data_IF_410732888028
#
_entry.id   IF_410732888028
#
_cell.length_a   1.000
_cell.length_b   1.000
_cell.length_c   1.000
_cell.angle_alpha   90.00
_cell.angle_beta   90.00
_cell.angle_gamma   90.00
#
_symmetry.space_group_name_H-M   'P 1'
#
loop_
_entity.id
_entity.type
_entity.pdbx_description
1 polymer ?
#
# COMPACT_ATOMS: atom_id res chain seq x y z
N UNK A 1 -6.39 -26.18 -88.78
CA UNK A 1 -5.18 -26.80 -87.21
C UNK A 1 -4.06 -26.43 -87.59
N UNK A 2 -3.19 -26.19 -86.40
CA UNK A 2 -1.95 -26.49 -85.87
C UNK A 2 -1.64 -25.25 -84.76
N UNK A 3 -2.08 -25.43 -83.49
CA UNK A 3 -1.66 -24.85 -82.32
C UNK A 3 -0.24 -24.91 -81.62
N UNK A 4 1.06 -24.19 -81.67
CA UNK A 4 1.57 -23.85 -80.98
C UNK A 4 2.40 -22.76 -80.14
N UNK A 5 1.97 -23.08 -78.67
CA UNK A 5 1.43 -21.99 -77.76
C UNK A 5 3.14 -21.48 -77.34
N UNK A 6 2.91 -20.09 -77.40
CA UNK A 6 3.95 -19.17 -76.44
C UNK A 6 4.32 -19.79 -74.93
N UNK A 7 4.93 -20.28 -74.71
CA UNK A 7 5.26 -20.21 -73.18
C UNK A 7 6.01 -18.87 -72.47
N UNK A 8 4.81 -18.45 -71.86
CA UNK A 8 5.53 -17.37 -70.98
C UNK A 8 6.23 -18.11 -69.74
N UNK A 9 7.45 -17.84 -69.36
CA UNK A 9 8.11 -18.24 -68.06
C UNK A 9 7.64 -16.99 -67.18
N UNK A 10 6.73 -17.52 -66.41
CA UNK A 10 6.77 -16.79 -64.80
C UNK A 10 7.30 -17.05 -63.86
N UNK A 11 8.34 -16.12 -63.70
CA UNK A 11 9.03 -15.87 -62.50
C UNK A 11 8.73 -15.30 -61.18
N UNK A 12 7.92 -16.64 -60.51
CA UNK A 12 7.20 -16.08 -59.23
C UNK A 12 8.38 -16.12 -58.18
N UNK A 13 8.26 -14.62 -58.36
CA UNK A 13 9.36 -14.19 -57.03
C UNK A 13 8.88 -14.11 -56.13
N UNK A 14 8.44 -15.78 -55.24
CA UNK A 14 9.11 -15.53 -53.77
C UNK A 14 9.48 -14.27 -52.88
N UNK A 15 8.84 -13.62 -52.63
CA UNK A 15 8.77 -12.42 -52.17
C UNK A 15 9.42 -13.09 -50.35
N UNK A 16 10.55 -13.67 -49.92
CA UNK A 16 10.48 -14.11 -48.51
C UNK A 16 10.13 -12.75 -47.77
N UNK A 17 9.62 -12.53 -47.05
CA UNK A 17 9.38 -11.71 -45.86
C UNK A 17 9.88 -12.38 -45.07
N UNK A 18 11.03 -11.69 -44.39
CA UNK A 18 11.58 -12.24 -43.27
C UNK A 18 10.79 -12.38 -42.61
N UNK A 19 10.40 -13.16 -41.72
CA UNK A 19 9.70 -13.49 -40.49
C UNK A 19 10.72 -13.15 -39.52
N UNK A 20 10.88 -11.91 -39.30
CA UNK A 20 11.78 -11.28 -37.84
C UNK A 20 10.84 -11.50 -36.87
N UNK A 21 10.81 -12.26 -35.78
CA UNK A 21 10.20 -12.39 -34.75
C UNK A 21 9.95 -11.00 -34.10
N UNK A 22 8.51 -10.43 -33.99
CA UNK A 22 8.28 -9.30 -33.51
C UNK A 22 9.21 -8.97 -32.14
N UNK A 23 9.71 -9.72 -31.84
CA UNK A 23 10.49 -9.64 -30.12
C UNK A 23 11.64 -8.78 -30.45
N UNK A 24 12.09 -9.35 -31.49
CA UNK A 24 13.75 -8.62 -31.69
C UNK A 24 14.04 -7.43 -32.23
N UNK A 25 12.66 -7.15 -32.57
CA UNK A 25 12.56 -5.87 -33.61
C UNK A 25 12.70 -4.80 -32.05
N UNK A 26 12.92 -3.61 -32.65
CA UNK A 26 12.93 -1.90 -31.91
C UNK A 26 11.48 -1.81 -31.44
N UNK A 27 11.29 -1.09 -30.48
CA UNK A 27 9.64 -1.08 -29.97
C UNK A 27 9.18 -0.08 -31.02
N UNK A 28 7.97 -0.58 -31.23
CA UNK A 28 6.80 0.13 -31.99
C UNK A 28 5.98 -0.54 -32.26
N UNK A 29 4.87 0.52 -32.47
CA UNK A 29 3.33 0.37 -32.34
C UNK A 29 2.80 -0.90 -33.38
N UNK A 30 3.85 -0.95 -34.44
CA UNK A 30 2.71 -1.63 -34.98
C UNK A 30 2.60 -3.05 -34.75
N UNK A 31 3.99 -3.63 -33.89
CA UNK A 31 4.44 -4.77 -33.69
C UNK A 31 3.56 -5.10 -32.36
N UNK A 32 3.07 -4.06 -31.77
CA UNK A 32 2.91 -4.21 -30.22
C UNK A 32 1.86 -4.79 -29.61
N UNK A 33 0.46 -5.18 -30.76
CA UNK A 33 -0.44 -6.15 -30.88
C UNK A 33 0.26 -7.70 -30.77
N UNK A 34 0.93 -7.72 -31.50
CA UNK A 34 1.36 -9.40 -31.37
C UNK A 34 2.04 -10.21 -30.28
N UNK A 35 2.88 -9.13 -29.66
CA UNK A 35 3.84 -8.90 -28.32
C UNK A 35 2.92 -8.84 -27.42
N UNK A 36 1.83 -8.14 -27.39
CA UNK A 36 0.78 -8.22 -26.27
C UNK A 36 0.39 -9.80 -26.24
N UNK A 37 -0.22 -10.33 -27.07
CA UNK A 37 -0.22 -11.91 -27.42
C UNK A 37 0.73 -12.89 -26.81
N UNK A 38 1.86 -12.78 -27.66
CA UNK A 38 3.00 -13.58 -26.66
C UNK A 38 3.27 -13.21 -25.29
N UNK A 39 3.26 -12.15 -25.06
CA UNK A 39 3.66 -11.87 -23.63
C UNK A 39 2.20 -12.54 -22.82
N UNK A 40 0.81 -12.51 -23.26
CA UNK A 40 -0.34 -13.21 -22.41
C UNK A 40 0.15 -14.28 -22.46
N UNK A 41 0.52 -15.46 -23.81
CA UNK A 41 0.48 -16.42 -24.16
C UNK A 41 1.49 -17.03 -22.57
N UNK A 42 2.57 -16.65 -22.77
CA UNK A 42 3.72 -16.80 -21.49
C UNK A 42 2.81 -17.28 -20.30
N UNK A 43 3.55 -18.54 -19.84
CA UNK A 43 2.88 -19.06 -19.04
C UNK A 43 3.88 -19.10 -17.19
N UNK A 44 5.09 -18.72 -18.22
CA UNK A 44 6.22 -18.16 -17.46
C UNK A 44 6.10 -17.39 -16.39
N UNK A 45 4.93 -16.50 -16.85
CA UNK A 45 4.47 -15.03 -15.98
C UNK A 45 3.02 -15.40 -15.51
N UNK A 46 3.28 -14.58 -14.29
CA UNK A 46 1.89 -14.21 -13.66
C UNK A 46 0.92 -13.56 -14.46
N UNK A 47 -0.03 -13.33 -13.91
CA UNK A 47 -0.86 -12.36 -14.89
C UNK A 47 -0.95 -11.08 -14.08
N UNK A 48 -0.46 -10.17 -12.90
CA UNK A 48 0.05 -9.27 -12.64
C UNK A 48 1.28 -9.13 -12.92
N UNK A 49 2.56 -9.95 -13.76
CA UNK A 49 3.41 -9.39 -14.64
C UNK A 49 3.24 -9.39 -15.99
N UNK A 50 2.65 -10.20 -16.25
CA UNK A 50 1.85 -9.98 -17.87
C UNK A 50 1.20 -8.67 -17.73
N UNK A 51 0.28 -7.94 -17.25
CA UNK A 51 -0.47 -6.50 -17.04
C UNK A 51 0.64 -5.12 -16.61
N UNK A 52 1.80 -5.63 -15.64
CA UNK A 52 2.76 -4.63 -15.42
C UNK A 52 3.87 -4.58 -17.17
N UNK A 53 3.93 -5.64 -17.46
CA UNK A 53 4.95 -5.60 -18.27
C UNK A 53 4.01 -4.99 -19.89
N UNK A 54 2.98 -5.43 -20.29
CA UNK A 54 2.31 -4.77 -21.09
C UNK A 54 1.65 -3.52 -20.95
N UNK A 55 1.33 -3.00 -19.42
CA UNK A 55 1.16 -1.50 -19.49
C UNK A 55 2.99 -0.64 -19.94
N UNK A 56 3.48 -0.75 -19.28
CA UNK A 56 4.48 -0.27 -19.18
C UNK A 56 5.26 -0.03 -20.46
N UNK A 57 5.20 -1.09 -21.58
CA UNK A 57 5.38 -1.26 -22.86
C UNK A 57 4.77 -0.09 -23.75
N UNK A 58 3.03 -0.23 -23.23
CA UNK A 58 2.12 0.65 -24.00
C UNK A 58 2.65 2.35 -23.43
N UNK A 59 3.05 2.30 -22.44
CA UNK A 59 3.81 3.61 -22.39
C UNK A 59 4.49 3.99 -22.75
N UNK A 60 5.74 3.07 -22.50
CA UNK A 60 7.12 3.86 -23.26
C UNK A 60 6.74 3.96 -24.51
N UNK A 61 6.14 3.28 -25.44
CA UNK A 61 6.39 3.82 -26.85
C UNK A 61 4.87 5.04 -26.95
N UNK A 62 3.97 4.64 -26.35
CA UNK A 62 3.54 6.36 -26.12
C UNK A 62 4.04 7.39 -26.25
N UNK A 63 5.29 7.43 -25.06
CA UNK A 63 6.58 8.44 -24.83
C UNK A 63 7.12 8.59 -26.66
N UNK A 64 7.26 7.31 -26.67
CA UNK A 64 8.21 7.44 -28.18
C UNK A 64 7.50 7.48 -29.34
N UNK A 65 6.38 7.68 -29.31
CA UNK A 65 5.42 8.31 -30.56
C UNK A 65 5.62 10.04 -30.34
N UNK A 66 5.62 10.40 -28.94
CA UNK A 66 5.47 11.76 -28.76
C UNK A 66 6.51 12.20 -28.67
N UNK A 67 8.21 11.26 -28.86
CA UNK A 67 9.56 11.95 -28.94
C UNK A 67 9.45 11.70 -30.49
N UNK A 68 9.04 11.28 -31.17
CA UNK A 68 9.02 11.36 -32.96
C UNK A 68 8.58 12.37 -33.40
N UNK A 69 7.27 12.56 -33.12
CA UNK A 69 6.15 13.51 -33.53
C UNK A 69 6.73 14.77 -32.75
N UNK A 70 7.76 15.34 -31.56
CA UNK A 70 8.20 16.34 -31.09
C UNK A 70 9.24 16.84 -31.91
N UNK A 71 10.24 15.67 -32.39
CA UNK A 71 11.79 15.44 -33.26
C UNK A 71 11.22 15.91 -34.80
N UNK A 72 9.95 15.39 -35.20
CA UNK A 72 10.08 15.96 -36.69
C UNK A 72 9.30 17.35 -36.88
N UNK A 73 8.50 17.83 -35.59
CA UNK A 73 8.50 19.15 -35.96
C UNK A 73 9.44 20.04 -35.44
N UNK A 74 10.33 20.02 -35.06
CA UNK A 74 11.99 20.30 -34.98
C UNK A 74 12.70 20.13 -35.97
N UNK A 75 12.55 19.84 -37.08
CA UNK A 75 13.58 19.30 -37.67
C UNK A 75 14.47 18.51 -37.55
N UNK A 76 14.27 17.59 -36.50
CA UNK A 76 15.26 16.66 -36.35
C UNK A 76 14.86 14.99 -36.62
N UNK A 77 15.67 14.17 -37.23
CA UNK A 77 15.66 12.82 -37.44
C UNK A 77 15.70 12.62 -36.18
N UNK A 78 14.86 11.51 -36.07
CA UNK A 78 14.89 10.67 -34.78
C UNK A 78 15.40 9.45 -34.32
N UNK A 79 15.59 9.27 -36.07
CA UNK A 79 15.99 7.50 -36.81
C UNK A 79 17.59 7.56 -36.31
N UNK A 80 18.08 8.36 -35.60
CA UNK A 80 19.47 8.16 -35.41
C UNK A 80 19.07 8.06 -33.56
N UNK A 81 18.24 7.64 -32.86
CA UNK A 81 17.85 6.75 -31.75
C UNK A 81 18.14 5.59 -31.93
N UNK A 82 19.19 4.84 -31.00
CA UNK A 82 19.16 3.56 -30.72
C UNK A 82 17.53 3.23 -30.44
N UNK A 83 16.40 2.83 -30.44
CA UNK A 83 15.68 2.35 -29.99
C UNK A 83 15.88 0.94 -29.32
N UNK A 84 15.49 0.31 -27.84
CA UNK A 84 15.82 -0.74 -27.27
C UNK A 84 14.44 -1.69 -28.48
N UNK A 85 15.13 -3.00 -28.30
CA UNK A 85 14.22 -4.22 -28.93
C UNK A 85 12.85 -4.78 -27.80
N UNK A 86 12.26 -5.22 -28.15
CA UNK A 86 11.02 -5.41 -27.45
C UNK A 86 11.69 -6.73 -26.28
N UNK A 87 12.13 -7.55 -26.56
CA UNK A 87 13.21 -8.14 -25.77
C UNK A 87 13.93 -7.91 -25.01
N UNK A 88 14.63 -6.50 -25.02
CA UNK A 88 15.37 -5.93 -23.64
C UNK A 88 14.64 -5.51 -23.56
N UNK A 89 13.49 -4.60 -23.73
CA UNK A 89 12.61 -3.81 -22.64
C UNK A 89 11.68 -5.18 -21.58
N UNK A 90 11.55 -6.26 -22.41
CA UNK A 90 10.72 -7.18 -21.39
C UNK A 90 11.84 -8.00 -20.34
N UNK A 91 13.09 -8.10 -20.58
CA UNK A 91 13.83 -8.45 -19.93
C UNK A 91 13.91 -7.42 -18.70
N UNK A 92 14.03 -5.97 -18.80
CA UNK A 92 14.41 -4.69 -17.83
C UNK A 92 13.59 -4.79 -17.00
N UNK A 93 11.94 -4.68 -17.88
CA UNK A 93 10.45 -4.86 -16.88
C UNK A 93 10.62 -6.21 -16.18
N UNK A 94 10.88 -7.27 -16.45
CA UNK A 94 10.79 -8.79 -15.82
C UNK A 94 11.69 -8.23 -13.93
N UNK A 95 12.47 -8.11 -14.60
CA UNK A 95 13.64 -7.51 -13.39
C UNK A 95 12.97 -6.65 -12.14
N UNK A 96 12.34 -5.40 -13.07
CA UNK A 96 11.93 -4.33 -12.61
C UNK A 96 10.70 -5.15 -11.95
N UNK A 97 10.35 -5.67 -12.46
CA UNK A 97 8.55 -6.20 -11.45
C UNK A 97 8.69 -7.19 -10.37
N UNK A 98 10.07 -8.18 -10.57
CA UNK A 98 10.48 -9.16 -9.68
C UNK A 98 10.94 -8.58 -8.32
N UNK A 99 11.55 -7.36 -8.85
CA UNK A 99 12.46 -6.37 -7.82
C UNK A 99 11.64 -5.72 -6.99
N UNK A 100 10.46 -4.88 -7.41
CA UNK A 100 9.36 -4.31 -6.97
C UNK A 100 8.36 -5.18 -6.22
N UNK A 101 8.13 -6.35 -6.69
CA UNK A 101 7.57 -7.67 -5.69
C UNK A 101 7.59 -7.90 -4.64
N UNK A 102 8.87 -8.07 -4.72
CA UNK A 102 9.43 -8.49 -3.26
C UNK A 102 9.66 -7.49 -2.14
N UNK A 103 10.10 -6.39 -2.96
CA UNK A 103 9.97 -5.03 -1.83
C UNK A 103 8.53 -4.47 -0.89
N UNK A 104 7.34 -4.68 -2.14
CA UNK A 104 6.60 -4.66 -1.55
C UNK A 104 5.71 -5.73 -0.85
N UNK A 105 6.33 -7.21 -0.94
CA UNK A 105 5.55 -7.97 -0.45
C UNK A 105 6.65 -8.07 1.55
N UNK A 106 7.98 -7.45 1.37
CA UNK A 106 8.58 -7.62 2.53
C UNK A 106 8.04 -6.33 3.27
N UNK A 107 7.66 -5.44 2.27
CA UNK A 107 6.66 -3.80 3.47
C UNK A 107 5.94 -4.57 3.99
N UNK A 108 4.73 -5.04 3.21
CA UNK A 108 3.60 -6.17 3.31
C UNK A 108 3.75 -6.43 4.66
N UNK A 109 4.51 -7.85 4.92
CA UNK A 109 4.91 -8.26 6.38
C UNK A 109 5.12 -7.40 7.21
N UNK A 110 6.82 -6.52 7.22
CA UNK A 110 7.12 -5.60 8.07
C UNK A 110 5.83 -4.63 8.60
N UNK A 111 4.69 -4.59 8.11
CA UNK A 111 3.84 -3.61 8.39
C UNK A 111 2.91 -4.20 8.93
N UNK A 112 2.41 -5.60 8.58
CA UNK A 112 1.80 -6.62 9.57
C UNK A 112 2.49 -6.71 11.22
N UNK A 113 4.20 -6.43 10.96
CA UNK A 113 4.12 -6.96 12.12
C UNK A 113 4.16 -5.53 13.38
N UNK A 114 4.33 -4.41 12.77
CA UNK A 114 3.91 -2.81 13.21
C UNK A 114 2.36 -3.10 13.67
N UNK A 115 1.20 -3.55 13.05
CA UNK A 115 0.15 -3.70 13.21
C UNK A 115 -0.19 -4.76 14.20
N UNK A 116 0.53 -5.42 14.46
CA UNK A 116 0.02 -6.72 15.89
C UNK A 116 1.18 -6.38 16.66
N UNK A 117 1.93 -5.13 16.80
CA UNK A 117 2.78 -4.96 18.07
C UNK A 117 2.13 -4.48 19.18
N UNK A 118 0.97 -3.42 19.10
CA UNK A 118 -0.10 -3.13 19.96
C UNK A 118 -1.82 -3.95 20.13
N UNK A 119 -2.11 -4.49 21.46
CA UNK A 119 -3.43 -5.08 21.24
C UNK A 119 -4.14 -3.52 22.40
N UNK A 120 -5.21 -3.06 22.32
CA UNK A 120 -5.84 -2.18 23.33
C UNK A 120 -6.86 -3.69 24.27
N UNK A 121 -6.03 -3.45 25.20
CA UNK A 121 -7.25 -4.38 26.32
C UNK A 121 -8.31 -3.73 26.67
N UNK A 122 -8.19 -2.12 27.43
CA UNK A 122 -8.99 -1.43 27.84
C UNK A 122 -8.94 -0.20 28.02
N UNK A 123 -9.67 0.82 27.46
CA UNK A 123 -9.74 1.69 27.60
C UNK A 123 -11.09 2.72 28.51
N UNK A 124 -10.23 3.78 29.26
CA UNK A 124 -11.23 4.66 30.08
C UNK A 124 -10.50 6.46 30.37
N UNK A 125 -11.48 6.89 30.14
CA UNK A 125 -11.19 8.44 30.13
C UNK A 125 -11.88 9.22 31.42
N UNK A 126 -11.07 10.09 31.94
CA UNK A 126 -11.28 10.88 32.91
C UNK A 126 -11.44 12.31 32.76
N UNK A 127 -12.69 12.93 32.72
CA UNK A 127 -12.83 14.43 32.09
C UNK A 127 -12.37 15.24 33.94
N UNK A 128 -11.74 16.05 33.21
CA UNK A 128 -11.68 17.43 34.67
C UNK A 128 -12.57 18.62 34.09
N UNK A 129 -12.05 18.90 32.81
CA UNK A 129 -13.17 19.74 32.44
C UNK A 129 -13.50 19.58 31.07
N UNK A 130 -14.38 20.47 29.87
CA UNK A 130 -14.56 20.05 28.69
C UNK A 130 -13.74 20.04 27.62
N UNK A 131 -12.66 20.75 28.16
CA UNK A 131 -11.27 20.69 27.20
C UNK A 131 -10.20 19.72 27.62
N UNK A 132 -10.39 19.61 29.33
CA UNK A 132 -8.81 18.68 29.61
C UNK A 132 -9.42 17.29 30.67
N UNK A 133 -8.40 16.32 30.21
CA UNK A 133 -9.08 15.44 31.06
C UNK A 133 -7.40 14.10 30.76
N UNK A 134 -7.66 12.95 31.43
CA UNK A 134 -6.96 12.17 30.64
C UNK A 134 -7.96 10.83 29.90
N UNK A 135 -6.62 10.26 28.74
CA UNK A 135 -7.17 9.08 28.60
C UNK A 135 -6.50 8.21 29.05
N UNK A 136 -6.61 6.74 29.75
CA UNK A 136 -5.58 5.75 30.13
C UNK A 136 -6.13 4.63 28.92
N UNK A 137 -4.93 3.78 28.37
CA UNK A 137 -5.39 2.79 27.52
C UNK A 137 -4.50 1.95 28.49
N UNK A 138 -4.92 0.27 28.51
CA UNK A 138 -3.88 -0.56 28.82
C UNK A 138 -4.12 -0.94 27.59
N UNK A 139 -2.69 -1.31 27.21
CA UNK A 139 -1.78 -1.48 26.15
C UNK A 139 -0.95 -3.24 26.30
N UNK A 140 -1.17 -4.50 25.57
CA UNK A 140 -0.93 -5.29 25.57
C UNK A 140 0.49 -5.49 24.34
N UNK A 141 1.81 -5.46 24.78
CA UNK A 141 2.72 -5.35 23.38
C UNK A 141 3.10 -6.97 22.90
N UNK A 142 3.04 -7.30 21.68
CA UNK A 142 3.10 -7.95 21.36
C UNK A 142 4.78 -8.10 20.80
N UNK A 143 5.73 -7.46 21.66
CA UNK A 143 7.40 -7.05 21.06
C UNK A 143 7.68 -8.62 20.64
N UNK A 144 7.98 -8.22 18.93
CA UNK A 144 8.80 -9.60 18.31
C UNK A 144 10.15 -9.44 18.19
N UNK A 145 10.63 -7.89 18.21
CA UNK A 145 11.78 -7.40 17.83
C UNK A 145 13.36 -7.82 18.89
N UNK A 146 13.79 -8.34 18.58
CA UNK A 146 15.33 -8.64 19.61
C UNK A 146 15.77 -6.92 20.07
N UNK A 147 16.05 -6.17 19.02
CA UNK A 147 16.43 -4.74 19.58
C UNK A 147 15.78 -4.12 20.58
N UNK A 148 16.72 -3.46 21.22
CA UNK A 148 15.97 -2.70 22.44
C UNK A 148 14.96 -1.49 21.89
N UNK A 149 14.18 -1.07 21.87
CA UNK A 149 13.08 -0.17 21.69
C UNK A 149 13.23 0.97 22.21
N UNK A 150 13.22 1.97 21.47
CA UNK A 150 13.75 3.51 22.61
C UNK A 150 12.50 4.26 22.39
N UNK A 151 12.01 4.45 21.27
CA UNK A 151 10.08 4.72 21.71
C UNK A 151 9.18 3.99 20.50
N UNK A 152 8.35 4.15 20.37
CA UNK A 152 7.39 3.50 19.34
C UNK A 152 6.80 5.04 18.79
N UNK A 153 5.90 5.38 17.27
CA UNK A 153 5.09 6.02 16.99
C UNK A 153 3.67 5.79 16.83
N UNK A 154 2.88 5.90 18.20
CA UNK A 154 2.07 5.73 18.26
C UNK A 154 0.80 6.01 17.57
N UNK A 155 -0.17 5.96 17.23
CA UNK A 155 -1.51 6.57 16.82
C UNK A 155 -2.63 5.92 16.86
N UNK A 156 -3.47 6.98 17.51
CA UNK A 156 -4.89 6.60 18.22
C UNK A 156 -5.72 7.55 17.65
N UNK A 157 -6.70 6.76 17.03
CA UNK A 157 -8.16 7.82 16.75
C UNK A 157 -9.49 6.97 17.06
N UNK A 158 -10.21 7.82 17.18
CA UNK A 158 -11.95 7.11 17.44
C UNK A 158 -13.03 7.24 15.75
N UNK A 159 -13.11 6.22 15.31
CA UNK A 159 -13.70 5.80 14.01
C UNK A 159 -14.90 5.18 14.79
N UNK A 160 -16.17 5.55 14.52
CA UNK A 160 -17.72 5.02 14.61
C UNK A 160 -18.11 3.81 13.68
N UNK A 161 -18.93 2.96 14.09
CA UNK A 161 -19.57 2.55 13.15
C UNK A 161 -20.13 2.42 11.45
N UNK A 162 -19.95 3.53 11.68
CA UNK A 162 -20.86 4.46 10.15
C UNK A 162 -19.12 5.29 9.49
N UNK A 163 -17.71 4.67 10.21
CA UNK A 163 -16.38 4.91 9.37
C UNK A 163 -15.96 6.60 9.53
N UNK A 164 -17.13 7.09 10.36
CA UNK A 164 -16.86 9.07 10.83
C UNK A 164 -16.00 8.42 11.76
N UNK A 165 -14.23 9.23 11.23
CA UNK A 165 -13.16 9.60 12.08
C UNK A 165 -13.88 11.28 13.00
N UNK A 166 -13.44 11.27 14.04
CA UNK A 166 -13.63 12.46 14.80
C UNK A 166 -12.50 12.66 15.71
N UNK A 167 -10.98 11.83 15.95
CA UNK A 167 -9.69 12.81 16.22
C UNK A 167 -8.84 11.52 15.56
N UNK A 168 -7.80 11.87 15.17
CA UNK A 168 -6.72 11.46 14.71
C UNK A 168 -5.18 11.72 15.22
N UNK A 169 -4.31 11.09 16.31
CA UNK A 169 -4.09 11.78 17.22
C UNK A 169 -2.10 10.96 16.66
N UNK A 170 -1.07 11.30 16.96
CA UNK A 170 0.02 10.66 17.38
C UNK A 170 0.98 11.27 17.94
N UNK A 171 1.22 10.10 19.08
CA UNK A 171 2.14 10.38 20.38
C UNK A 171 3.61 9.77 20.17
N UNK A 172 4.32 10.07 20.57
CA UNK A 172 5.69 9.16 21.20
C UNK A 172 5.44 8.18 22.74
N UNK A 173 5.69 7.42 22.66
CA UNK A 173 5.50 6.19 24.04
C UNK A 173 7.34 5.67 24.14
N UNK A 174 7.34 5.98 24.82
CA UNK A 174 9.05 5.67 25.18
C UNK A 174 8.84 4.59 26.48
N UNK A 175 10.07 3.84 26.26
CA UNK A 175 10.01 2.75 27.24
C UNK A 175 9.98 2.91 28.46
N UNK A 176 10.75 4.11 29.18
CA UNK A 176 9.89 4.66 30.25
C UNK A 176 8.95 5.02 30.97
N UNK A 177 7.93 4.78 29.40
CA UNK A 177 6.54 5.03 29.71
C UNK A 177 5.70 3.51 29.51
N UNK A 178 6.35 3.04 28.96
CA UNK A 178 5.86 1.39 28.30
C UNK A 178 6.26 0.40 29.04
N UNK A 179 7.50 0.56 29.86
CA UNK A 179 7.60 -1.17 30.45
C UNK A 179 8.60 -1.38 29.42
N UNK A 180 9.46 -1.25 29.12
CA UNK A 180 9.88 -1.64 27.94
C UNK A 180 9.67 -2.65 26.92
N UNK A 181 8.11 -2.32 26.61
CA UNK A 181 7.19 -3.02 25.72
C UNK A 181 6.98 -3.97 25.48
N UNK A 182 6.93 -4.59 26.97
CA UNK A 182 6.97 -6.14 27.43
C UNK A 182 5.31 -6.10 28.23
N UNK A 183 4.64 -6.60 27.99
CA UNK A 183 3.40 -7.29 29.01
C UNK A 183 2.35 -6.63 28.69
N UNK A 184 1.31 -6.35 29.35
CA UNK A 184 0.28 -5.62 29.24
C UNK A 184 0.74 -4.50 30.46
N UNK A 185 0.82 -3.26 29.85
CA UNK A 185 0.88 -2.04 30.75
C UNK A 185 -0.35 -0.50 30.52
N UNK A 186 -0.65 -0.33 31.69
CA UNK A 186 -1.71 1.23 31.39
C UNK A 186 -0.76 2.45 30.99
N UNK A 187 -1.07 2.41 30.02
CA UNK A 187 -0.58 4.03 29.69
C UNK A 187 -2.13 4.81 29.66
N UNK A 188 -1.06 6.27 30.34
CA UNK A 188 -1.69 7.47 29.92
C UNK A 188 -1.57 8.74 29.69
N UNK A 189 -2.21 9.58 28.30
CA UNK A 189 -2.22 10.83 28.25
C UNK A 189 -3.04 11.80 29.02
N UNK A 190 -2.24 13.00 28.86
CA UNK A 190 -2.98 14.17 29.10
C UNK A 190 -3.53 14.89 27.87
N UNK A 191 -4.84 15.10 28.11
CA UNK A 191 -5.30 15.66 26.22
C UNK A 191 -5.74 17.15 27.00
N UNK A 192 -6.19 18.10 26.02
CA UNK A 192 -6.20 19.57 26.81
C UNK A 192 -5.68 20.22 25.48
N UNK A 193 -7.19 20.82 25.13
CA UNK A 193 -7.63 21.67 24.22
C UNK A 193 -7.48 20.92 22.70
N UNK A 194 -7.19 20.13 22.29
CA UNK A 194 -7.78 19.65 21.51
C UNK A 194 -9.35 18.67 20.96
N UNK A 195 -8.71 17.93 19.38
CA UNK A 195 -9.92 17.29 19.17
C UNK A 195 -10.27 15.80 20.04
N UNK A 196 -9.06 15.19 20.65
CA UNK A 196 -9.42 13.99 21.44
C UNK A 196 -9.87 14.50 22.64
N UNK A 197 -9.26 15.68 23.37
CA UNK A 197 -10.53 16.52 24.62
C UNK A 197 -11.79 17.13 24.03
N UNK A 198 -12.07 17.13 23.26
CA UNK A 198 -13.56 17.99 22.90
C UNK A 198 -14.54 16.86 22.83
N UNK A 199 -13.73 15.88 22.05
CA UNK A 199 -14.50 14.13 21.88
C UNK A 199 -14.54 13.80 23.22
N UNK A 200 -13.89 13.60 23.70
CA UNK A 200 -13.92 12.60 24.78
C UNK A 200 -14.61 12.67 26.08
N UNK A 201 -14.59 14.02 26.07
CA UNK A 201 -15.37 15.12 27.55
C UNK A 201 -16.39 15.21 26.88
N UNK A 202 -17.28 15.48 25.83
CA UNK A 202 -18.33 15.92 25.75
C UNK A 202 -19.27 14.91 24.35
N UNK A 203 -18.88 13.62 24.30
CA UNK A 203 -19.57 12.60 23.66
C UNK A 203 -19.64 11.59 23.75
N UNK A 204 -18.47 11.07 24.94
CA UNK A 204 -18.81 9.75 25.81
C UNK A 204 -19.58 9.81 26.43
N UNK A 205 -20.75 8.68 26.16
CA UNK A 205 -21.79 8.51 27.34
C UNK A 205 -21.58 8.24 28.88
N UNK A 206 -21.24 9.32 29.38
CA UNK A 206 -20.89 9.02 31.09
C UNK A 206 -22.61 8.73 32.13
N UNK A 207 -23.62 8.58 31.11
CA UNK A 207 -24.72 7.99 31.42
C UNK A 207 -25.17 6.48 30.88
N UNK A 208 -25.56 5.64 32.00
CA UNK A 208 -26.28 4.56 31.01
C UNK A 208 -27.60 4.80 31.05
N UNK A 209 -28.52 4.24 29.83
CA UNK A 209 -29.87 4.26 29.58
C UNK A 209 -30.63 3.20 31.00
N UNK A 210 -31.91 4.12 31.70
CA UNK A 210 -32.08 3.58 33.06
C UNK A 210 -32.50 2.20 32.79
N UNK A 211 -32.47 1.36 32.06
CA UNK A 211 -32.77 -0.23 32.01
C UNK A 211 -31.87 -0.69 32.31
N UNK A 212 -30.55 -0.19 31.66
CA UNK A 212 -29.75 -0.90 32.33
C UNK A 212 -28.68 -1.00 33.44
N UNK A 213 -29.22 0.51 33.52
CA UNK A 213 -28.91 0.85 34.96
C UNK A 213 -29.80 0.26 36.37
N UNK A 214 -31.11 -0.18 35.88
CA UNK A 214 -32.01 -1.58 36.60
C UNK A 214 -31.39 -2.62 36.96
N UNK A 215 -30.91 -3.16 36.26
CA UNK A 215 -30.27 -4.41 36.30
C UNK A 215 -28.94 -4.37 36.46
N UNK A 216 -27.74 -3.57 36.39
CA UNK A 216 -26.45 -3.26 36.86
C UNK A 216 -26.44 -2.97 38.33
N UNK A 217 -26.75 -1.92 38.20
CA UNK A 217 -27.21 -0.97 39.44
C UNK A 217 -26.37 0.70 38.72
N UNK A 218 -26.58 1.94 39.46
CA UNK A 218 -26.29 2.97 38.39
C UNK A 218 -24.24 3.04 37.99
N UNK A 219 -23.57 2.54 39.14
CA UNK A 219 -22.02 2.58 38.94
C UNK A 219 -21.66 1.40 37.53
N UNK A 220 -22.32 0.86 38.15
CA UNK A 220 -21.94 -0.47 36.76
C UNK A 220 -22.36 -0.24 35.44
N UNK A 221 -23.23 0.60 35.28
CA UNK A 221 -23.91 0.71 34.34
C UNK A 221 -23.50 1.67 33.46
N UNK A 222 -22.90 2.40 33.93
CA UNK A 222 -22.73 3.74 33.85
C UNK A 222 -20.80 3.74 33.21
N UNK A 223 -20.21 2.33 34.32
CA UNK A 223 -18.63 1.94 33.97
C UNK A 223 -18.66 1.57 32.74
N UNK A 224 -19.76 0.46 32.21
CA UNK A 224 -20.24 -0.45 31.14
C UNK A 224 -20.18 0.63 29.99
N UNK A 225 -20.95 1.74 29.68
CA UNK A 225 -21.47 2.38 28.55
C UNK A 225 -20.43 3.17 28.01
N UNK A 226 -19.33 3.69 28.98
CA UNK A 226 -18.44 4.41 28.93
C UNK A 226 -17.46 3.37 28.16
N UNK A 227 -17.19 2.31 29.00
CA UNK A 227 -16.25 1.52 28.35
C UNK A 227 -16.56 0.76 27.00
N UNK A 228 -17.86 0.42 26.96
CA UNK A 228 -18.14 -0.28 25.65
C UNK A 228 -17.99 0.75 24.17
N UNK A 229 -18.51 1.97 24.69
CA UNK A 229 -18.47 3.09 23.37
C UNK A 229 -17.34 3.14 22.95
N UNK A 230 -16.02 3.16 24.27
CA UNK A 230 -14.25 3.44 23.82
C UNK A 230 -13.86 2.02 23.28
N UNK A 231 -14.13 0.83 23.72
CA UNK A 231 -13.89 -0.18 22.98
C UNK A 231 -14.40 -0.32 21.63
N UNK A 232 -15.33 0.01 21.23
CA UNK A 232 -16.31 0.04 19.93
C UNK A 232 -15.27 0.92 18.91
N UNK A 233 -15.26 2.26 19.48
CA UNK A 233 -14.37 3.10 18.22
C UNK A 233 -12.81 3.52 18.60
N UNK A 234 -12.17 3.29 19.81
CA UNK A 234 -11.18 4.06 19.75
C UNK A 234 -10.27 2.48 18.83
N UNK A 235 -9.26 3.00 17.81
CA UNK A 235 -8.61 2.19 17.02
C UNK A 235 -6.99 2.68 17.42
N UNK A 236 -6.20 1.61 17.23
CA UNK A 236 -4.67 1.97 17.96
C UNK A 236 -3.77 1.75 16.37
N UNK A 237 -2.46 2.51 15.95
CA UNK A 237 -2.15 2.05 15.12
C UNK A 237 -0.66 2.24 15.51
N UNK A 238 0.68 1.23 15.42
CA UNK A 238 2.23 1.74 15.54
C UNK A 238 2.44 2.26 14.46
N UNK A 239 2.90 3.49 14.03
CA UNK A 239 3.45 3.58 12.77
C UNK A 239 4.87 3.54 12.81
N UNK A 240 5.61 3.42 13.65
CA UNK A 240 6.94 3.13 13.19
C UNK A 240 7.69 3.09 14.87
N UNK A 241 8.70 2.13 15.04
CA UNK A 241 9.33 1.83 16.07
C UNK A 241 10.80 2.49 15.56
N UNK A 242 11.50 2.95 16.90
CA UNK A 242 13.15 3.89 16.93
C UNK A 242 13.88 2.52 18.11
N UNK A 243 14.57 2.23 17.41
CA UNK A 243 15.60 1.30 18.70
C UNK A 243 16.44 2.24 19.29
N UNK A 244 17.39 1.50 19.69
CA UNK A 244 18.16 2.52 20.98
C UNK A 244 19.52 2.57 20.62
N UNK A 245 20.00 1.71 18.69
CA UNK A 245 21.02 1.92 18.19
C UNK A 245 20.73 2.87 17.13
N UNK A 246 19.59 3.70 17.08
CA UNK A 246 18.89 4.72 16.25
C UNK A 246 18.53 3.80 15.10
N UNK A 247 18.79 3.01 14.84
CA UNK A 247 17.81 2.13 13.73
C UNK A 247 16.13 2.19 13.55
N UNK A 248 15.15 2.64 12.25
CA UNK A 248 14.40 2.61 12.27
C UNK A 248 13.49 1.61 12.15
N UNK A 249 11.92 1.27 12.03
CA UNK A 249 11.14 0.50 11.60
C UNK A 249 9.95 1.11 11.50
N UNK A 250 10.34 1.55 10.03
CA UNK A 250 8.32 2.24 9.90
C UNK A 250 7.44 1.59 8.84
N UNK A 251 6.41 2.30 9.49
CA UNK A 251 4.95 1.91 8.23
C UNK A 251 5.78 2.07 7.11
N UNK A 252 5.33 1.55 5.46
CA UNK A 252 5.66 2.03 4.62
C UNK A 252 4.10 1.76 3.87
N UNK A 253 4.51 2.20 2.31
CA UNK A 253 3.32 2.03 1.54
C UNK A 253 3.61 0.45 0.69
N UNK A 254 2.52 -0.60 1.31
CA UNK A 254 2.92 -2.01 0.44
C UNK A 254 1.79 -1.75 -0.51
N UNK A 255 0.79 -0.75 -0.99
CA UNK A 255 0.12 -1.01 -2.16
C UNK A 255 0.60 -1.14 -3.36
N UNK A 256 0.06 -1.70 -4.15
CA UNK A 256 0.90 -2.17 -5.64
C UNK A 256 -0.18 -2.50 -6.72
N UNK A 257 -0.63 -2.00 -7.89
CA UNK A 257 -1.52 -2.40 -8.81
C UNK A 257 -1.10 -3.78 -9.44
N UNK A 258 0.25 -4.21 -9.18
CA UNK A 258 0.30 -5.55 -9.85
C UNK A 258 0.95 -6.81 -8.62
N UNK A 259 0.27 -6.39 -7.43
CA UNK A 259 0.20 -7.41 -6.89
C UNK A 259 -1.04 -8.16 -6.42
N UNK A 260 -0.88 -9.44 -6.31
CA UNK A 260 -2.34 -10.23 -6.03
C UNK A 260 -2.88 -9.69 -4.45
N UNK A 261 -3.55 -8.99 -4.34
CA UNK A 261 -4.38 -8.85 -2.75
C UNK A 261 -5.12 -10.11 -2.23
#
# INVERSE_FOLDING_TARGET
MKKITLGFMVIATLIITSCTNPMDKPLNSEDFVKVKEEISADKNYSQMKKNYIIDNLSEQLGFLELGKTMGKAMGKDMDELKISTFNEEIAELTVSFDSISTAKIEIAENNKKLENFIELIDANTISMDKYKGYLSMTLKFNNQFEKEILYIILNYKYVNKYDSEFFDEKTKLTDEVAGDFKGELEVSTTEKYNDVAEFMYTKVPVQAKKALRDELGEEKANKKVKHDFLMEGLKLETLGIVFKDKSEFVKQDADWKYLEK
#
